data_IF_323341387884
#
_entry.id   IF_323341387884
#
_cell.length_a   1.000
_cell.length_b   1.000
_cell.length_c   1.000
_cell.angle_alpha   90.00
_cell.angle_beta   90.00
_cell.angle_gamma   90.00
#
_symmetry.space_group_name_H-M   'P 1'
#
loop_
_entity.id
_entity.type
_entity.pdbx_description
1 polymer ?
#
# COMPACT_ATOMS: atom_id res chain seq x y z
N UNK A 1 -18.47 -7.67 -1.53
CA UNK A 1 -17.05 -7.47 -0.63
C UNK A 1 -17.53 -5.93 -0.85
N UNK A 2 -17.33 -4.99 -0.18
CA UNK A 2 -17.69 -3.14 0.25
C UNK A 2 -16.21 -3.02 -0.76
N UNK A 3 -17.31 -1.72 -1.51
CA UNK A 3 -15.97 -0.73 -2.56
C UNK A 3 -15.68 0.01 -1.96
N UNK A 4 -14.79 0.49 -1.71
CA UNK A 4 -14.34 1.67 -0.95
C UNK A 4 -13.98 2.79 -1.92
N UNK A 5 -14.31 3.95 -1.70
CA UNK A 5 -14.01 5.43 -2.30
C UNK A 5 -12.45 5.38 -2.01
N UNK A 6 -11.58 5.85 -2.94
CA UNK A 6 -9.65 6.02 -2.49
C UNK A 6 -9.54 7.39 -2.78
N UNK A 7 -8.66 8.06 -2.02
CA UNK A 7 -8.18 9.07 -2.52
C UNK A 7 -6.70 9.46 -2.62
N UNK A 8 -6.08 9.84 -3.68
CA UNK A 8 -4.51 10.22 -3.68
C UNK A 8 -4.04 10.26 -2.45
N UNK A 9 -2.72 9.58 -1.83
CA UNK A 9 -1.90 9.85 -0.63
C UNK A 9 -1.62 10.79 -0.89
N UNK A 10 -1.39 11.77 0.34
CA UNK A 10 -0.22 13.05 0.27
C UNK A 10 0.87 13.00 0.09
N UNK A 11 1.66 14.00 -0.25
CA UNK A 11 3.34 13.99 -0.04
C UNK A 11 3.56 13.93 1.48
N UNK A 12 2.85 14.14 2.47
CA UNK A 12 3.24 13.88 3.98
C UNK A 12 3.20 12.83 4.01
N UNK A 13 2.38 11.82 3.69
CA UNK A 13 1.69 10.94 4.05
C UNK A 13 2.60 9.50 3.23
N UNK A 14 3.31 10.07 2.26
CA UNK A 14 4.60 9.00 1.93
C UNK A 14 5.73 9.46 2.52
N UNK A 15 5.85 10.44 3.00
CA UNK A 15 7.05 10.79 3.91
C UNK A 15 7.01 10.64 5.34
N UNK A 16 6.04 9.51 5.40
CA UNK A 16 6.10 9.21 6.94
C UNK A 16 7.32 7.81 6.70
N UNK A 17 6.98 7.32 5.84
CA UNK A 17 8.38 6.29 6.00
C UNK A 17 9.27 6.19 4.69
N UNK A 18 8.86 7.35 3.69
CA UNK A 18 10.20 7.11 2.71
C UNK A 18 10.82 8.83 3.08
N UNK A 19 12.53 9.09 3.08
CA UNK A 19 13.14 9.68 2.81
C UNK A 19 12.75 10.78 1.68
N UNK A 20 12.84 12.38 2.54
CA UNK A 20 12.28 13.29 1.44
C UNK A 20 13.14 13.61 0.57
N UNK A 21 14.54 12.94 -0.02
CA UNK A 21 15.30 12.96 -0.88
C UNK A 21 14.41 12.12 -1.98
N UNK A 22 14.41 11.04 -1.72
CA UNK A 22 13.53 10.24 -3.00
C UNK A 22 11.89 10.41 -3.37
N UNK A 23 11.33 10.82 -2.45
CA UNK A 23 10.00 11.37 -2.65
C UNK A 23 10.28 12.36 -3.63
N UNK A 24 11.57 13.60 -3.44
CA UNK A 24 11.78 14.53 -4.69
C UNK A 24 12.35 13.76 -6.02
N UNK A 25 12.72 13.01 -6.02
CA UNK A 25 12.91 12.54 -7.12
C UNK A 25 12.06 11.93 -7.61
N UNK A 26 11.47 10.84 -7.10
CA UNK A 26 10.09 9.96 -8.16
C UNK A 26 8.96 11.34 -8.15
N UNK A 27 8.72 12.65 -7.85
CA UNK A 27 7.93 13.53 -7.84
C UNK A 27 8.49 14.06 -9.09
N UNK A 28 10.17 14.35 -9.42
CA UNK A 28 10.22 15.37 -10.87
C UNK A 28 11.02 14.02 -11.95
N UNK A 29 10.91 12.79 -11.84
CA UNK A 29 11.43 11.97 -12.11
C UNK A 29 10.23 11.64 -13.54
N UNK A 30 10.43 12.13 -14.96
CA UNK A 30 9.47 12.00 -16.03
C UNK A 30 10.50 11.40 -16.96
N UNK A 31 10.04 10.80 -18.21
CA UNK A 31 11.11 10.29 -19.39
C UNK A 31 11.46 11.48 -19.94
N UNK A 32 11.28 12.53 -20.03
CA UNK A 32 12.20 13.74 -20.46
C UNK A 32 12.93 14.11 -19.64
N UNK A 33 12.77 14.31 -17.81
CA UNK A 33 13.50 14.70 -16.96
C UNK A 33 14.86 13.56 -16.95
N UNK A 34 14.50 12.50 -17.34
CA UNK A 34 15.49 11.06 -17.41
C UNK A 34 16.74 11.37 -18.04
N UNK A 35 16.30 11.84 -19.61
CA UNK A 35 17.32 12.07 -20.67
C UNK A 35 17.78 13.50 -20.29
N UNK A 36 17.32 14.64 -19.67
CA UNK A 36 18.36 15.51 -19.98
C UNK A 36 18.60 16.49 -18.61
N UNK A 37 18.35 15.58 -17.63
CA UNK A 37 19.12 15.87 -16.52
C UNK A 37 19.82 14.72 -15.86
N UNK A 38 21.03 14.76 -16.06
CA UNK A 38 22.00 14.02 -15.93
C UNK A 38 22.46 13.23 -14.18
N UNK A 39 22.14 14.32 -13.22
CA UNK A 39 22.21 14.50 -12.32
C UNK A 39 21.41 13.49 -11.44
N UNK A 40 19.64 14.04 -12.27
CA UNK A 40 18.80 13.31 -12.00
C UNK A 40 18.81 11.73 -12.02
N UNK A 41 19.21 11.26 -13.32
CA UNK A 41 19.07 10.13 -14.00
C UNK A 41 20.20 9.31 -13.48
N UNK A 42 21.17 9.94 -13.08
CA UNK A 42 22.09 9.12 -12.10
C UNK A 42 22.00 8.76 -10.73
N UNK A 43 21.55 9.56 -10.19
CA UNK A 43 20.63 9.44 -8.20
C UNK A 43 19.51 8.20 -8.93
N UNK A 44 18.67 8.51 -9.83
CA UNK A 44 17.88 7.63 -10.17
C UNK A 44 18.20 6.01 -10.41
N UNK A 45 19.48 5.35 -11.20
CA UNK A 45 19.76 4.32 -11.36
C UNK A 45 20.76 3.46 -10.54
N UNK A 46 21.87 4.98 -9.72
CA UNK A 46 22.62 4.02 -8.79
C UNK A 46 22.18 3.93 -7.22
N UNK A 47 21.16 5.00 -7.17
CA UNK A 47 20.83 4.57 -5.33
C UNK A 47 19.52 3.82 -5.35
N UNK A 48 18.86 4.21 -6.38
CA UNK A 48 17.15 3.18 -6.63
C UNK A 48 17.09 2.50 -7.94
N UNK A 49 17.70 2.34 -8.39
CA UNK A 49 17.68 1.15 -9.86
C UNK A 49 16.77 1.53 -10.40
N UNK A 50 16.19 2.29 -10.79
CA UNK A 50 14.88 3.16 -11.36
C UNK A 50 15.58 3.67 -12.88
N UNK A 51 15.14 2.55 -14.18
CA UNK A 51 15.90 2.94 -15.20
C UNK A 51 14.95 3.76 -16.20
N UNK A 52 15.44 3.60 -17.29
CA UNK A 52 14.07 3.80 -18.75
C UNK A 52 13.10 2.87 -19.00
N UNK A 53 12.13 3.11 -19.44
CA UNK A 53 10.83 2.15 -19.84
C UNK A 53 12.09 1.81 -21.19
N UNK A 54 11.82 0.27 -21.03
CA UNK A 54 12.79 -0.58 -22.40
C UNK A 54 13.73 -1.31 -22.14
N UNK A 55 14.40 -0.78 -20.88
CA UNK A 55 16.14 -1.35 -20.73
C UNK A 55 15.67 -2.59 -19.96
N UNK A 56 15.13 -3.57 -19.73
CA UNK A 56 14.64 -4.82 -19.05
C UNK A 56 14.63 -3.87 -17.02
N UNK A 57 14.28 -2.97 -16.93
CA UNK A 57 14.24 -2.68 -15.62
C UNK A 57 13.18 -2.61 -14.81
N UNK A 58 13.24 -3.27 -13.72
CA UNK A 58 11.85 -3.26 -12.78
C UNK A 58 11.20 -2.49 -12.92
N UNK A 59 12.02 -1.14 -12.51
CA UNK A 59 11.47 -0.10 -12.12
C UNK A 59 11.54 1.18 -13.03
N UNK A 60 10.64 1.01 -14.10
CA UNK A 60 11.39 2.06 -15.80
C UNK A 60 10.36 3.43 -14.71
N UNK A 61 11.09 4.37 -15.33
CA UNK A 61 10.56 6.11 -15.11
C UNK A 61 9.74 6.18 -16.21
N UNK A 62 8.49 6.36 -16.31
CA UNK A 62 7.03 6.68 -17.15
C UNK A 62 6.40 7.87 -16.81
N UNK A 63 5.70 8.62 -17.80
CA UNK A 63 4.95 9.82 -17.53
C UNK A 63 3.97 9.48 -16.29
N UNK A 64 4.08 10.57 -15.86
CA UNK A 64 2.79 10.44 -14.08
C UNK A 64 3.25 9.71 -13.21
N UNK A 65 4.52 9.27 -13.32
CA UNK A 65 5.17 8.20 -11.83
C UNK A 65 4.67 8.57 -10.46
N UNK A 66 4.40 9.75 -10.38
CA UNK A 66 4.37 10.34 -9.27
C UNK A 66 3.17 10.26 -8.80
N UNK A 67 1.86 10.32 -9.82
CA UNK A 67 0.31 10.35 -9.88
C UNK A 67 0.27 8.67 -9.85
N UNK A 68 0.83 7.93 -10.20
CA UNK A 68 0.61 6.45 -10.11
C UNK A 68 0.60 6.00 -8.64
N UNK A 69 2.28 6.47 -8.22
CA UNK A 69 2.74 5.80 -6.85
C UNK A 69 1.51 6.66 -5.70
N UNK A 70 0.98 7.86 -6.00
CA UNK A 70 -0.18 8.34 -5.03
C UNK A 70 -1.26 7.89 -5.15
N UNK A 71 -1.88 7.21 -6.33
CA UNK A 71 -2.66 6.71 -6.59
C UNK A 71 -2.95 5.18 -5.63
N UNK A 72 -1.74 4.45 -6.16
CA UNK A 72 -1.59 3.13 -5.83
C UNK A 72 -1.44 3.07 -4.04
N UNK A 73 -0.65 3.95 -3.37
CA UNK A 73 -0.77 4.07 -1.84
C UNK A 73 -2.07 4.75 -1.14
N UNK A 74 -2.74 5.52 -2.13
CA UNK A 74 -4.00 5.96 -1.86
C UNK A 74 -5.22 4.78 -1.16
N UNK A 75 -4.83 3.24 -2.05
CA UNK A 75 -6.09 2.56 -1.74
C UNK A 75 -5.52 1.61 -0.94
N UNK A 76 -4.03 1.41 -0.53
CA UNK A 76 -3.82 0.75 0.63
C UNK A 76 -4.23 1.45 2.36
N UNK A 77 -4.03 2.89 2.34
CA UNK A 77 -4.42 3.91 3.10
C UNK A 77 -5.51 3.50 3.68
N UNK A 78 -6.54 3.93 2.31
CA UNK A 78 -7.70 3.68 2.60
C UNK A 78 -8.74 2.25 2.95
N UNK A 79 -7.86 1.29 2.40
CA UNK A 79 -8.25 -0.16 3.05
C UNK A 79 -7.51 0.23 4.50
N UNK A 80 -6.62 0.42 5.31
CA UNK A 80 -5.99 0.48 6.50
C UNK A 80 -6.87 1.60 7.34
N UNK A 81 -7.34 2.66 6.97
CA UNK A 81 -7.92 3.50 7.75
C UNK A 81 -9.67 3.05 8.19
N UNK A 82 -10.08 1.95 7.16
CA UNK A 82 -11.44 1.22 6.91
C UNK A 82 -10.87 -0.01 8.01
N UNK A 83 -9.92 -0.19 7.93
CA UNK A 83 -9.75 -1.50 9.24
C UNK A 83 -9.57 -0.89 10.46
N UNK A 84 -8.99 -0.02 10.56
CA UNK A 84 -8.43 0.61 12.10
C UNK A 84 -10.09 1.30 12.41
N UNK A 85 -10.62 1.90 11.30
CA UNK A 85 -11.94 2.82 12.34
C UNK A 85 -13.18 1.25 12.67
N UNK A 86 -12.66 -0.10 12.20
CA UNK A 86 -13.64 -1.14 12.53
C UNK A 86 -14.94 -1.18 11.28
N UNK A 87 -14.75 -0.96 9.99
CA UNK A 87 -15.61 -0.38 9.30
C UNK A 87 -14.98 -1.59 8.14
N UNK A 88 -14.56 -2.43 8.50
CA UNK A 88 -14.03 -3.49 7.14
C UNK A 88 -15.24 -4.44 7.36
N UNK A 89 -16.47 -4.34 8.26
CA UNK A 89 -17.40 -5.55 7.80
C UNK A 89 -17.12 -7.03 8.15
N UNK A 90 -15.99 -6.73 9.05
CA UNK A 90 -15.72 -7.96 9.99
C UNK A 90 -17.06 -7.65 11.13
N UNK A 91 -17.94 -8.52 10.72
CA UNK A 91 -19.31 -8.90 12.05
C UNK A 91 -18.45 -8.96 13.08
N UNK A 92 -18.62 -7.91 14.41
CA UNK A 92 -18.19 -9.01 15.70
C UNK A 92 -19.11 -9.83 15.85
N UNK A 93 -18.99 -10.74 15.32
CA UNK A 93 -18.98 -12.44 15.92
C UNK A 93 -19.19 -11.83 17.23
N UNK A 94 -19.63 -11.07 18.20
CA UNK A 94 -20.29 -11.63 19.43
C UNK A 94 -19.94 -12.86 19.27
N UNK A 95 -18.92 -13.72 20.11
CA UNK A 95 -18.98 -15.16 20.71
C UNK A 95 -19.87 -14.52 21.51
N UNK A 96 -21.08 -14.82 21.77
CA UNK A 96 -22.10 -15.38 22.43
C UNK A 96 -21.47 -16.97 22.98
N UNK A 97 -20.62 -16.76 23.92
CA UNK A 97 -20.30 -17.90 24.23
C UNK A 97 -21.21 -18.63 25.07
N UNK A 98 -22.68 -19.25 24.18
CA UNK A 98 -23.41 -20.03 24.74
C UNK A 98 -23.03 -21.15 25.72
N UNK A 99 -22.92 -20.81 26.95
CA UNK A 99 -22.76 -22.19 27.67
C UNK A 99 -23.39 -22.91 28.01
N UNK A 100 -23.32 -24.19 26.52
CA UNK A 100 -23.56 -25.30 27.01
C UNK A 100 -23.48 -26.27 27.96
N UNK A 101 -24.09 -26.19 28.35
CA UNK A 101 -23.93 -27.43 29.99
C UNK A 101 -23.85 -28.83 29.64
N UNK A 102 -22.61 -28.83 29.48
CA UNK A 102 -22.15 -30.17 29.22
C UNK A 102 -22.64 -31.35 30.33
N UNK A 103 -24.31 -31.94 30.06
CA UNK A 103 -24.91 -33.00 30.74
C UNK A 103 -24.05 -34.23 30.08
N UNK A 104 -23.08 -34.35 31.06
CA UNK A 104 -22.50 -36.16 31.45
C UNK A 104 -23.30 -37.08 31.34
N UNK A 105 -23.53 -37.84 30.34
CA UNK A 105 -24.34 -38.97 30.47
C UNK A 105 -22.88 -40.23 30.25
N UNK A 106 -22.61 -40.69 31.39
CA UNK A 106 -22.36 -42.33 30.88
C UNK A 106 -23.36 -42.98 31.53
N UNK A 107 -23.81 -43.86 30.78
CA UNK A 107 -24.82 -45.17 31.34
C UNK A 107 -23.77 -46.10 31.81
N UNK A 108 -23.89 -47.22 32.72
CA UNK A 108 -22.94 -48.18 32.77
C UNK A 108 -24.31 -49.60 32.13
N UNK A 109 -23.03 -50.09 30.99
CA UNK A 109 -23.61 -51.58 30.86
C UNK A 109 -22.93 -52.56 31.56
N UNK A 110 -23.93 -53.08 31.89
CA UNK A 110 -24.12 -55.00 32.66
C UNK A 110 -23.27 -55.81 31.28
#
# INVERSE_FOLDING_TARGET
MRRLRTRPTTEAEIRRFHLPEYVNLIRNLTPKSYTNDVVLRQKAEDDHGIGLLGDDNDCPAFDRLWKYCRGYAGGSLAAARTLVNGASGSHRRRIVMFLFPFRSHIAPML
#
